data_IF_983951008597
#
_entry.id   IF_983951008597
#
_cell.length_a   1.000
_cell.length_b   1.000
_cell.length_c   1.000
_cell.angle_alpha   90.00
_cell.angle_beta   90.00
_cell.angle_gamma   90.00
#
_symmetry.space_group_name_H-M   'P 1'
#
loop_
_entity.id
_entity.type
_entity.pdbx_description
1 polymer ?
#
# COMPACT_ATOMS: atom_id res chain seq x y z
N UNK A 1 -2.06 -11.89 0.50
CA UNK A 1 -2.05 -10.31 1.08
C UNK A 1 -1.24 -10.34 2.34
N UNK A 2 -1.03 -10.92 3.55
CA UNK A 2 0.02 -10.74 4.49
C UNK A 2 1.34 -10.41 3.74
N UNK A 3 1.91 -11.26 2.98
CA UNK A 3 2.97 -11.22 2.96
C UNK A 3 3.09 -9.23 2.22
N UNK A 4 2.30 -9.37 0.90
CA UNK A 4 2.33 -7.96 0.36
C UNK A 4 2.48 -6.20 1.08
N UNK A 5 1.51 -6.75 1.98
CA UNK A 5 1.28 -5.80 3.17
C UNK A 5 2.55 -5.50 3.97
N UNK A 6 3.38 -6.76 4.39
CA UNK A 6 4.69 -6.37 5.13
C UNK A 6 5.63 -5.97 3.77
N UNK A 7 5.51 -6.39 2.85
CA UNK A 7 6.37 -5.79 1.55
C UNK A 7 6.12 -4.54 1.53
N UNK A 8 4.92 -4.13 1.37
CA UNK A 8 4.71 -2.83 1.37
C UNK A 8 4.97 -1.96 2.56
N UNK A 9 4.90 -1.88 3.89
CA UNK A 9 5.21 -1.46 4.85
C UNK A 9 6.70 -1.07 5.08
N UNK A 10 7.53 -2.69 4.64
CA UNK A 10 8.85 -2.15 4.57
C UNK A 10 9.15 -1.13 3.57
N UNK A 11 9.14 -1.73 2.40
CA UNK A 11 9.18 -0.45 1.20
C UNK A 11 8.94 0.92 1.99
N UNK A 12 8.36 1.41 2.61
CA UNK A 12 7.36 2.88 2.47
C UNK A 12 8.00 3.22 3.64
N UNK A 13 8.41 2.37 4.56
CA UNK A 13 9.24 2.82 5.65
C UNK A 13 11.09 3.47 5.55
N UNK A 14 11.50 2.47 4.91
CA UNK A 14 12.79 2.42 4.19
C UNK A 14 13.34 3.92 3.15
N UNK A 15 11.98 3.78 2.67
CA UNK A 15 11.83 5.25 1.44
C UNK A 15 12.00 6.22 1.97
N UNK A 16 10.99 6.27 3.27
CA UNK A 16 10.74 7.55 3.62
C UNK A 16 11.41 8.77 3.96
N UNK A 17 12.56 7.83 5.19
CA UNK A 17 13.86 8.73 5.41
C UNK A 17 14.59 9.75 4.03
N UNK A 18 15.06 8.44 2.89
CA UNK A 18 14.81 9.02 1.61
C UNK A 18 14.57 9.88 0.73
N UNK A 19 13.19 9.64 0.79
CA UNK A 19 12.10 11.08 0.05
C UNK A 19 12.69 12.13 1.22
N UNK A 20 12.20 12.18 2.18
CA UNK A 20 12.71 13.29 2.99
C UNK A 20 13.64 14.40 2.48
N UNK A 21 14.61 14.11 2.24
CA UNK A 21 16.14 14.60 1.71
C UNK A 21 15.52 15.27 0.47
N UNK A 22 14.11 15.22 -0.04
CA UNK A 22 14.00 15.60 -1.58
C UNK A 22 12.85 16.34 -1.27
N UNK A 23 11.67 16.07 -0.27
CA UNK A 23 10.54 16.34 -0.08
C UNK A 23 9.89 15.69 1.50
N UNK A 24 9.82 17.17 2.00
CA UNK A 24 9.25 16.36 3.63
C UNK A 24 7.96 15.99 3.66
N UNK A 25 7.14 16.21 3.04
CA UNK A 25 5.58 16.19 3.10
C UNK A 25 5.42 14.42 2.07
N UNK A 26 6.25 13.76 1.28
CA UNK A 26 6.33 12.85 0.54
C UNK A 26 7.07 12.22 1.60
N UNK A 27 8.24 12.54 2.29
CA UNK A 27 8.98 11.54 3.23
C UNK A 27 8.12 11.32 4.27
N UNK A 28 6.98 12.47 5.14
CA UNK A 28 6.26 11.71 6.02
C UNK A 28 4.67 10.88 5.44
N UNK A 29 4.29 11.09 3.97
CA UNK A 29 3.51 10.71 3.65
C UNK A 29 4.30 9.05 3.34
N UNK A 30 5.06 9.03 3.29
CA UNK A 30 6.00 7.31 2.83
C UNK A 30 5.45 6.68 4.51
N UNK A 31 6.41 7.55 5.27
CA UNK A 31 6.21 7.41 6.58
C UNK A 31 4.80 6.44 6.98
N UNK A 32 4.17 7.39 6.91
CA UNK A 32 2.15 6.93 7.46
C UNK A 32 1.83 5.89 6.80
N UNK A 33 2.27 5.97 5.37
CA UNK A 33 1.87 5.17 4.83
C UNK A 33 2.24 3.38 4.93
N UNK A 34 3.89 3.80 5.21
CA UNK A 34 4.81 2.45 5.60
C UNK A 34 4.19 2.22 7.14
N UNK A 35 3.49 2.96 7.69
CA UNK A 35 2.96 1.99 9.02
C UNK A 35 1.22 2.22 9.23
N UNK A 36 0.57 2.38 8.38
CA UNK A 36 -1.11 2.17 8.09
C UNK A 36 -1.05 0.92 7.45
N UNK A 37 0.08 0.65 6.76
CA UNK A 37 -0.03 -1.13 6.33
C UNK A 37 0.57 -1.85 7.36
N UNK A 38 2.09 -1.64 7.86
CA UNK A 38 2.28 -2.12 9.05
C UNK A 38 1.32 -2.38 10.69
N UNK A 39 0.84 -1.49 10.69
CA UNK A 39 -0.36 -1.81 11.58
C UNK A 39 -2.02 -2.19 10.97
N UNK A 40 -2.21 -1.83 9.69
CA UNK A 40 -2.61 -2.63 9.22
C UNK A 40 -2.90 -4.69 9.26
N UNK A 41 -1.94 -5.14 9.47
CA UNK A 41 -1.19 -6.25 9.29
C UNK A 41 -1.11 -6.52 10.66
N UNK A 42 -0.50 -5.81 11.80
CA UNK A 42 -0.94 -6.30 13.13
C UNK A 42 -2.60 -6.52 13.21
N UNK A 43 -3.43 -5.67 12.93
CA UNK A 43 -4.30 -5.51 12.98
C UNK A 43 -5.16 -6.92 12.69
N UNK A 44 -4.79 -7.00 11.46
CA UNK A 44 -5.30 -8.43 10.92
C UNK A 44 -5.00 -9.98 11.29
N UNK A 45 -3.99 -9.86 11.90
CA UNK A 45 -3.44 -10.95 12.49
C UNK A 45 -3.87 -10.91 14.29
N UNK A 46 -5.02 -10.02 14.46
CA UNK A 46 -5.50 -9.87 16.14
C UNK A 46 -7.13 -10.07 15.56
N UNK A 47 -7.82 -11.15 16.87
CA UNK A 47 -9.79 -10.75 16.70
C UNK A 47 -10.35 -9.98 16.85
N UNK A 48 -9.75 -8.70 16.53
CA UNK A 48 -10.31 -7.35 16.73
C UNK A 48 -10.53 -7.34 14.78
N UNK A 49 -9.82 -8.13 13.86
CA UNK A 49 -10.53 -7.90 12.32
C UNK A 49 -12.04 -8.16 12.10
N UNK A 50 -12.24 -6.90 11.99
CA UNK A 50 -13.51 -6.91 11.46
C UNK A 50 -13.76 -7.37 9.42
N UNK A 51 -14.66 -7.94 9.04
CA UNK A 51 -15.21 -7.74 7.80
C UNK A 51 -15.21 -6.38 6.84
N UNK A 52 -15.72 -5.17 7.56
CA UNK A 52 -15.22 -3.83 6.97
C UNK A 52 -14.24 -3.31 6.58
N UNK A 53 -13.36 -4.27 7.65
CA UNK A 53 -11.60 -3.19 7.38
C UNK A 53 -11.58 -3.92 5.94
N UNK A 54 -11.68 -4.96 5.56
CA UNK A 54 -11.38 -5.36 4.34
C UNK A 54 -11.44 -4.39 2.93
N UNK A 55 -12.79 -3.79 3.36
CA UNK A 55 -12.89 -2.48 2.04
C UNK A 55 -11.83 -1.42 2.58
N UNK A 56 -11.63 -1.47 3.71
CA UNK A 56 -10.82 -0.20 4.75
C UNK A 56 -9.33 -0.46 3.87
N UNK A 57 -8.78 -1.43 4.12
CA UNK A 57 -7.58 -1.98 3.48
C UNK A 57 -7.51 -1.80 1.38
N UNK A 58 -8.68 -2.49 1.38
CA UNK A 58 -8.96 -1.92 -0.32
C UNK A 58 -8.67 -1.04 -0.65
N UNK A 59 -9.65 0.09 -0.37
CA UNK A 59 -9.43 1.32 -0.36
C UNK A 59 -8.06 2.12 0.35
N UNK A 60 -7.54 2.12 0.93
CA UNK A 60 -6.33 2.43 1.24
C UNK A 60 -5.33 2.41 0.19
N UNK A 61 -5.05 0.70 -0.13
CA UNK A 61 -4.22 0.35 -1.23
C UNK A 61 -4.71 1.13 -2.55
N UNK A 62 -5.64 1.07 -2.66
CA UNK A 62 -6.00 2.02 -4.05
C UNK A 62 -5.46 3.60 -3.95
N UNK A 63 -5.84 4.30 -2.57
CA UNK A 63 -5.82 5.18 -2.41
C UNK A 63 -4.14 5.87 -2.72
N UNK A 64 -3.39 4.63 -2.44
CA UNK A 64 -1.46 4.30 -2.27
C UNK A 64 -1.17 4.41 -3.73
N UNK A 65 -2.12 3.96 -4.44
CA UNK A 65 -1.70 3.03 -5.99
C UNK A 65 -1.91 4.80 -6.69
N UNK A 66 -2.78 4.93 -6.76
CA UNK A 66 -3.16 6.56 -6.90
C UNK A 66 -2.26 7.34 -6.43
N UNK A 67 -1.75 7.77 -5.32
CA UNK A 67 -1.07 8.48 -4.76
C UNK A 67 0.68 8.72 -5.64
N UNK A 68 0.85 7.63 -5.96
CA UNK A 68 2.24 7.19 -6.97
C UNK A 68 1.68 8.30 -8.37
N UNK A 69 0.46 7.92 -8.94
CA UNK A 69 0.20 9.14 -9.71
C UNK A 69 0.08 10.44 -10.03
N UNK A 70 -0.72 10.95 -8.39
CA UNK A 70 -1.15 12.14 -8.18
C UNK A 70 0.13 13.11 -7.74
N UNK A 71 1.21 12.35 -7.34
CA UNK A 71 2.54 13.13 -6.95
C UNK A 71 3.70 12.79 -8.36
N UNK A 72 3.93 11.49 -8.70
CA UNK A 72 4.93 11.70 -10.17
C UNK A 72 4.35 12.02 -11.35
N UNK A 73 3.30 12.19 -11.62
CA UNK A 73 2.42 12.50 -12.85
C UNK A 73 1.14 11.00 -13.61
N UNK A 74 0.44 11.74 -14.12
CA UNK A 74 -0.20 10.59 -15.02
C UNK A 74 0.12 10.05 -16.12
N UNK A 75 1.19 9.16 -16.03
CA UNK A 75 1.46 8.11 -17.44
C UNK A 75 2.94 6.92 -16.41
N UNK A 76 3.11 6.45 -17.87
CA UNK A 76 3.85 4.96 -17.24
C UNK A 76 5.63 5.59 -16.56
N UNK A 77 5.70 7.01 -16.79
CA UNK A 77 6.60 7.72 -16.67
C UNK A 77 7.01 7.94 -15.00
N UNK A 78 5.73 7.71 -14.24
CA UNK A 78 5.72 7.85 -12.59
C UNK A 78 6.18 6.25 -12.22
N UNK A 79 6.37 5.23 -12.98
CA UNK A 79 7.49 4.17 -12.40
C UNK A 79 9.16 4.65 -12.66
N UNK A 80 9.48 5.74 -13.44
CA UNK A 80 10.70 5.63 -14.13
C UNK A 80 11.34 6.86 -13.11
N UNK A 81 12.89 6.33 -12.63
CA UNK A 81 13.66 7.49 -11.77
C UNK A 81 15.48 7.56 -12.25
N UNK A 82 15.23 8.88 -12.83
CA UNK A 82 16.73 9.26 -13.69
C UNK A 82 17.08 8.54 -14.93
N UNK A 83 16.02 8.15 -15.65
CA UNK A 83 15.60 7.71 -17.32
C UNK A 83 15.14 6.13 -16.84
N UNK A 84 15.51 5.48 -15.91
CA UNK A 84 15.85 4.08 -15.81
C UNK A 84 14.28 3.64 -14.79
N UNK A 85 13.68 1.93 -15.13
CA UNK A 85 12.99 1.75 -14.43
C UNK A 85 13.06 2.07 -13.04
N UNK A 86 12.63 2.01 -11.80
CA UNK A 86 12.26 2.17 -10.45
C UNK A 86 12.15 0.65 -9.96
N UNK A 87 12.70 -0.04 -9.95
CA UNK A 87 12.16 -0.97 -9.19
C UNK A 87 11.17 -1.95 -8.00
N UNK A 88 11.66 -0.55 -7.30
CA UNK A 88 10.61 -0.08 -5.64
C UNK A 88 9.32 0.24 -6.06
N UNK A 89 9.28 1.33 -7.00
CA UNK A 89 8.38 1.57 -7.61
C UNK A 89 6.82 0.58 -7.59
N UNK A 90 8.10 -0.09 -8.81
CA UNK A 90 7.19 -1.28 -9.18
C UNK A 90 6.60 -2.02 -8.36
N UNK A 91 7.66 -3.05 -8.04
CA UNK A 91 6.95 -3.52 -6.44
C UNK A 91 6.10 -3.61 -5.85
N UNK A 92 6.41 -2.37 -5.16
CA UNK A 92 5.39 -1.60 -4.25
C UNK A 92 4.09 -1.36 -4.61
N UNK A 93 3.59 -0.71 -5.84
CA UNK A 93 2.66 -0.77 -6.17
C UNK A 93 1.78 -2.41 -6.63
N UNK A 94 3.12 -3.30 -7.34
CA UNK A 94 2.34 -4.49 -7.88
C UNK A 94 1.63 -5.28 -6.21
N UNK A 95 2.38 -4.89 -5.01
CA UNK A 95 2.09 -5.49 -3.93
C UNK A 95 0.84 -4.85 -3.04
N UNK A 96 0.62 -3.72 -3.13
CA UNK A 96 -0.56 -2.79 -3.16
C UNK A 96 -1.36 -3.21 -4.07
N UNK A 97 -1.27 -3.53 -4.78
CA UNK A 97 -2.50 -4.17 -5.69
C UNK A 97 -3.00 -5.47 -5.62
N UNK A 98 -2.58 -6.45 -4.80
CA UNK A 98 -2.54 -7.92 -4.39
C UNK A 98 -3.11 -7.73 -3.06
N UNK A 99 -2.62 -6.60 -2.07
CA UNK A 99 -4.17 -6.09 -1.56
C UNK A 99 -5.10 -5.78 -1.47
N UNK A 100 -5.26 -4.86 -2.76
CA UNK A 100 -6.38 -4.13 -3.10
C UNK A 100 -7.38 -5.52 -3.02
N UNK A 101 -7.07 -6.56 -4.27
CA UNK A 101 -7.57 -7.40 -4.99
C UNK A 101 -8.16 -8.54 -3.71
N UNK A 102 -6.59 -9.03 -3.18
CA UNK A 102 -6.69 -10.10 -2.30
C UNK A 102 -8.04 -9.86 -1.00
N UNK A 103 -7.73 -8.42 -0.39
CA UNK A 103 -8.51 -7.57 0.61
C UNK A 103 -10.23 -7.76 0.08
N UNK A 104 -10.82 -7.55 -1.62
CA UNK A 104 -11.85 -7.56 -1.86
C UNK A 104 -12.23 -8.87 -1.92
N UNK A 105 -11.64 -10.06 -2.25
CA UNK A 105 -12.05 -11.64 -2.30
C UNK A 105 -11.98 -11.70 -0.69
N UNK A 106 -11.45 -11.43 0.36
CA UNK A 106 -11.70 -11.68 1.47
C UNK A 106 -13.06 -11.26 2.13
N UNK A 107 -13.27 -10.10 1.50
CA UNK A 107 -14.69 -9.27 1.87
C UNK A 107 -16.16 -10.14 1.34
N UNK A 108 -15.69 -10.30 0.31
CA UNK A 108 -16.66 -11.39 -0.44
C UNK A 108 -17.12 -12.61 0.17
N UNK A 109 -15.87 -13.35 0.21
CA UNK A 109 -15.61 -15.08 0.94
C UNK A 109 -16.13 -14.77 2.43
N UNK A 110 -15.81 -13.69 3.21
CA UNK A 110 -16.48 -13.76 4.86
C UNK A 110 -18.03 -13.12 4.79
N UNK A 111 -18.27 -12.30 3.57
CA UNK A 111 -20.09 -12.30 3.73
C UNK A 111 -20.56 -13.40 3.06
N UNK A 112 -20.48 -14.65 2.21
CA UNK A 112 -21.12 -15.85 2.00
C UNK A 112 -21.10 -16.51 3.31
N UNK A 113 -19.85 -16.84 4.27
CA UNK A 113 -19.77 -17.72 5.39
C UNK A 113 -20.94 -17.14 6.39
N UNK A 114 -21.66 -16.01 6.24
CA UNK A 114 -21.90 -15.73 7.32
C UNK A 114 -23.80 -14.94 7.00
N UNK A 115 -24.12 -15.74 5.77
CA UNK A 115 -25.57 -16.01 5.11
C UNK A 115 -25.72 -17.54 5.48
#
# INVERSE_FOLDING_TARGET
MILAAVITSVIHLLLGPQVMGFSQLLGVLFILNGLGFFGGTILYLTNYWRRELYLVATGYAVATIIGLFAFQGFSIEAFYMNGSLNPMAVVSKAAEAVIAFGAVYLYTDTGMSNN
#
